data_IF_013734213590
#
_entry.id   IF_013734213590
#
_cell.length_a   1.000
_cell.length_b   1.000
_cell.length_c   1.000
_cell.angle_alpha   90.00
_cell.angle_beta   90.00
_cell.angle_gamma   90.00
#
_symmetry.space_group_name_H-M   'P 1'
#
loop_
_entity.id
_entity.type
_entity.pdbx_description
1 polymer ?
#
# COMPACT_ATOMS: atom_id res chain seq x y z
N UNK A 1 -19.57 26.93 5.70
CA UNK A 1 -18.42 25.95 5.10
C UNK A 1 -18.24 25.51 4.05
N UNK A 2 -16.76 25.73 3.53
CA UNK A 2 -16.17 25.69 2.49
C UNK A 2 -16.44 24.37 2.05
N UNK A 3 -17.72 23.36 1.09
CA UNK A 3 -17.17 22.18 0.67
C UNK A 3 -16.54 21.85 0.03
N UNK A 4 -15.24 21.16 0.95
CA UNK A 4 -13.96 20.67 0.44
C UNK A 4 -14.08 19.71 -1.20
N UNK A 5 -15.57 19.43 -1.57
CA UNK A 5 -15.36 18.78 -2.75
C UNK A 5 -15.11 17.11 -2.78
N UNK A 6 -14.39 16.62 -1.42
CA UNK A 6 -14.40 15.08 -1.09
C UNK A 6 -15.75 14.57 -0.45
N UNK A 7 -16.42 13.32 -1.14
CA UNK A 7 -16.96 12.60 -0.65
C UNK A 7 -16.89 12.09 0.91
N UNK A 8 -17.45 11.18 1.43
CA UNK A 8 -16.97 10.42 3.04
C UNK A 8 -16.43 9.06 2.11
N UNK A 9 -16.89 8.87 1.44
CA UNK A 9 -16.24 7.33 0.33
C UNK A 9 -14.52 7.96 0.22
N UNK A 10 -14.36 8.88 -0.35
CA UNK A 10 -12.99 9.45 -0.73
C UNK A 10 -11.98 9.93 0.32
N UNK A 11 -12.95 10.22 1.53
CA UNK A 11 -11.89 10.53 3.09
C UNK A 11 -11.63 8.99 3.78
N UNK A 12 -12.57 7.81 3.45
CA UNK A 12 -12.04 6.77 4.01
C UNK A 12 -10.94 5.74 2.95
N UNK A 13 -11.47 5.96 1.77
CA UNK A 13 -10.26 5.23 0.93
C UNK A 13 -8.64 5.74 1.22
N UNK A 14 -9.07 7.51 1.21
CA UNK A 14 -7.79 8.40 1.16
C UNK A 14 -7.09 7.83 2.74
N UNK A 15 -7.81 7.52 4.32
CA UNK A 15 -7.20 7.15 4.92
C UNK A 15 -6.86 5.73 5.45
N UNK A 16 -7.57 4.53 4.74
CA UNK A 16 -7.08 3.57 4.34
C UNK A 16 -5.84 3.32 3.31
N UNK A 17 -5.76 4.34 2.52
CA UNK A 17 -4.43 3.96 1.81
C UNK A 17 -3.40 4.74 2.93
N UNK A 18 -3.67 5.83 3.35
CA UNK A 18 -2.42 6.05 3.80
C UNK A 18 -2.11 5.03 5.06
N UNK A 19 -3.32 4.68 5.51
CA UNK A 19 -2.69 4.07 6.82
C UNK A 19 -2.16 2.36 6.46
N UNK A 20 -2.28 1.82 5.26
CA UNK A 20 -1.70 0.73 4.89
C UNK A 20 -0.33 1.03 4.46
N UNK A 21 0.11 2.47 4.00
CA UNK A 21 1.56 2.60 3.32
C UNK A 21 2.18 3.60 4.21
N UNK A 22 2.03 3.85 5.02
CA UNK A 22 2.83 4.84 6.31
C UNK A 22 2.77 4.60 7.77
N UNK A 23 1.57 3.51 8.41
CA UNK A 23 1.59 3.35 9.50
C UNK A 23 1.56 1.70 10.02
N UNK A 24 2.78 1.34 10.87
CA UNK A 24 2.57 0.24 11.45
C UNK A 24 1.25 -0.32 11.51
N UNK A 25 0.46 -1.45 10.81
CA UNK A 25 -0.81 -2.16 10.91
C UNK A 25 -1.07 -2.66 12.15
N UNK A 26 -1.56 -1.90 13.27
CA UNK A 26 -1.22 -2.52 14.55
C UNK A 26 -2.88 -2.39 15.06
N UNK A 27 -3.43 -2.59 16.48
CA UNK A 27 -4.57 -2.62 16.86
C UNK A 27 -4.91 -1.33 17.22
N UNK A 28 -4.59 -0.61 17.30
CA UNK A 28 -4.42 1.24 17.49
C UNK A 28 -5.10 1.99 16.10
N UNK A 29 -4.45 1.13 15.24
CA UNK A 29 -4.53 2.01 13.69
C UNK A 29 -5.66 1.37 13.17
N UNK A 30 -6.12 -0.26 13.47
CA UNK A 30 -7.61 -0.74 13.26
C UNK A 30 -8.85 -0.24 14.06
N UNK A 31 -8.46 -0.09 15.24
CA UNK A 31 -9.42 1.15 15.56
C UNK A 31 -9.79 2.21 15.53
N UNK A 32 -8.88 3.29 14.80
CA UNK A 32 -9.16 4.05 14.37
C UNK A 32 -9.75 3.59 13.06
N UNK A 33 -9.74 3.25 12.27
CA UNK A 33 -10.47 2.81 10.66
C UNK A 33 -11.99 2.09 11.33
N UNK A 34 -12.21 1.62 12.24
CA UNK A 34 -13.21 1.12 12.55
C UNK A 34 -14.06 2.71 12.89
N UNK A 35 -13.48 3.48 13.94
CA UNK A 35 -14.00 4.49 13.97
C UNK A 35 -14.45 5.78 13.02
N UNK A 36 -13.15 5.34 12.24
CA UNK A 36 -13.84 6.32 10.57
C UNK A 36 -14.78 5.75 10.17
N UNK A 37 -15.09 4.11 9.93
CA UNK A 37 -16.33 3.45 9.11
C UNK A 37 -17.05 4.20 9.98
N UNK A 38 -17.30 4.09 11.17
CA UNK A 38 -18.70 4.76 12.05
C UNK A 38 -19.07 5.81 11.38
N UNK A 39 -18.04 6.93 11.91
CA UNK A 39 -18.37 8.17 11.40
C UNK A 39 -18.96 8.84 10.25
N UNK A 40 -18.09 7.62 9.40
CA UNK A 40 -18.21 8.29 7.68
C UNK A 40 -19.97 7.68 7.43
N UNK A 41 -20.86 7.03 8.21
CA UNK A 41 -22.06 6.90 7.77
C UNK A 41 -22.35 6.08 6.59
N UNK A 42 -21.60 5.66 5.69
CA UNK A 42 -21.58 4.92 4.90
C UNK A 42 -22.25 3.51 5.08
N UNK A 43 -23.12 3.07 4.11
CA UNK A 43 -23.29 1.77 4.08
C UNK A 43 -22.59 0.59 3.65
N UNK A 44 -22.96 -0.75 4.72
CA UNK A 44 -21.68 -1.60 4.01
C UNK A 44 -21.04 -1.75 2.66
N UNK A 45 -22.53 -2.12 1.72
CA UNK A 45 -21.73 -1.99 0.17
C UNK A 45 -21.04 -0.82 -0.35
N UNK A 46 -20.87 0.61 0.30
CA UNK A 46 -20.37 1.86 -0.14
C UNK A 46 -19.18 1.26 0.59
N UNK A 47 -18.82 0.60 2.04
CA UNK A 47 -17.50 0.28 2.55
C UNK A 47 -16.75 -0.96 1.55
N UNK A 48 -17.52 -1.69 1.27
CA UNK A 48 -16.84 -2.66 0.54
C UNK A 48 -16.33 -2.80 -0.47
N UNK A 49 -17.03 -1.18 -1.43
CA UNK A 49 -16.89 -0.58 -2.92
C UNK A 49 -15.39 0.32 -2.47
N UNK A 50 -15.23 1.23 -1.46
CA UNK A 50 -14.19 1.21 -1.31
C UNK A 50 -13.01 0.78 -0.94
N UNK A 51 -13.17 -0.85 -0.31
CA UNK A 51 -12.26 -1.61 -0.46
C UNK A 51 -11.84 -2.27 -1.37
N UNK A 52 -12.88 -2.39 -2.32
CA UNK A 52 -12.76 -3.34 -3.69
C UNK A 52 -11.71 -1.74 -4.75
N UNK A 53 -12.36 -0.82 -4.80
CA UNK A 53 -11.33 0.36 -5.25
C UNK A 53 -9.80 0.85 -4.88
N UNK A 54 -9.53 0.57 -3.20
CA UNK A 54 -8.10 0.41 -2.82
C UNK A 54 -7.63 -0.66 -3.39
N UNK A 55 -7.81 -1.98 -3.59
CA UNK A 55 -7.45 -3.41 -4.01
C UNK A 55 -7.01 -3.43 -5.12
N UNK A 56 -8.24 -2.51 -6.47
CA UNK A 56 -7.61 -2.39 -7.50
C UNK A 56 -6.36 -1.05 -8.07
N UNK A 57 -6.59 0.03 -7.01
CA UNK A 57 -5.58 0.88 -7.03
C UNK A 57 -4.00 0.24 -6.59
N UNK A 58 -4.17 -0.89 -5.56
CA UNK A 58 -2.96 -1.37 -5.31
C UNK A 58 -2.42 -2.63 -6.54
N UNK A 59 -3.50 -2.92 -7.02
CA UNK A 59 -3.13 -3.75 -8.04
C UNK A 59 -2.73 -3.13 -9.28
N UNK A 60 -3.48 -1.97 -9.80
CA UNK A 60 -2.85 -1.04 -10.87
C UNK A 60 -1.44 -0.79 -10.97
N UNK A 61 -0.92 -0.42 -9.43
CA UNK A 61 0.24 0.56 -8.87
C UNK A 61 1.41 -0.50 -8.86
N UNK A 62 1.24 -1.71 -8.36
CA UNK A 62 2.02 -2.68 -8.14
C UNK A 62 1.93 -4.24 -8.40
N UNK A 63 1.05 -4.57 -9.42
CA UNK A 63 0.56 -5.83 -9.51
C UNK A 63 -0.05 -6.59 -8.96
N UNK A 64 -0.41 -7.92 -9.24
CA UNK A 64 -1.14 -8.69 -8.56
C UNK A 64 -0.39 -9.49 -7.56
N UNK A 65 -0.94 -10.39 -6.22
CA UNK A 65 -0.03 -11.26 -5.66
C UNK A 65 0.76 -11.60 -6.38
N UNK A 66 2.11 -12.28 -6.17
CA UNK A 66 3.02 -13.35 -6.61
C UNK A 66 3.42 -14.56 -5.11
N UNK A 67 2.92 -15.47 -5.27
CA UNK A 67 3.62 -16.25 -4.17
C UNK A 67 4.91 -17.05 -4.42
N UNK A 68 5.21 -17.85 -5.53
CA UNK A 68 6.53 -17.92 -5.68
C UNK A 68 7.27 -16.34 -6.04
N UNK A 69 8.50 -16.21 -5.24
CA UNK A 69 9.34 -15.33 -5.36
C UNK A 69 10.89 -15.52 -5.86
N UNK A 70 10.84 -16.76 -6.53
CA UNK A 70 12.01 -17.08 -7.30
C UNK A 70 12.54 -16.40 -8.14
N UNK A 71 13.87 -16.23 -8.61
CA UNK A 71 14.17 -15.46 -9.84
C UNK A 71 13.83 -13.70 -9.72
N UNK A 72 13.09 -13.60 -8.80
CA UNK A 72 13.34 -11.68 -8.83
C UNK A 72 14.50 -10.92 -8.30
N UNK A 73 14.95 -9.84 -8.63
CA UNK A 73 16.14 -8.95 -8.25
C UNK A 73 15.19 -8.73 -6.36
N UNK A 74 16.30 -8.22 -6.21
CA UNK A 74 15.64 -7.56 -4.19
C UNK A 74 15.03 -6.97 -4.34
N UNK A 75 15.16 -5.94 -5.21
CA UNK A 75 14.07 -4.80 -4.87
C UNK A 75 12.73 -5.19 -5.39
N UNK A 76 12.70 -6.20 -6.35
CA UNK A 76 11.44 -6.37 -7.08
C UNK A 76 10.81 -7.70 -5.65
N UNK A 77 11.50 -8.48 -5.29
CA UNK A 77 11.55 -9.32 -4.15
C UNK A 77 10.60 -8.39 -3.44
N UNK A 78 11.21 -7.33 -2.19
CA UNK A 78 10.85 -6.44 -1.92
C UNK A 78 9.35 -5.94 -2.04
N UNK A 79 9.01 -5.28 -3.56
CA UNK A 79 8.19 -5.20 -3.69
C UNK A 79 6.89 -5.99 -3.99
N UNK A 80 7.02 -7.34 -4.10
CA UNK A 80 6.48 -8.67 -4.34
C UNK A 80 5.72 -8.84 -2.46
N UNK A 81 6.62 -9.12 -1.73
CA UNK A 81 6.44 -9.24 -0.36
C UNK A 81 5.56 -7.99 0.40
N UNK A 82 5.88 -6.73 0.03
CA UNK A 82 5.30 -5.41 -0.28
C UNK A 82 3.12 -5.69 -0.82
N UNK A 83 3.28 -6.20 -1.44
CA UNK A 83 1.90 -6.45 -2.07
C UNK A 83 1.30 -7.66 -1.51
N UNK A 84 1.88 -8.36 -1.16
CA UNK A 84 1.56 -9.91 -0.16
C UNK A 84 1.18 -9.44 1.34
N UNK A 85 2.13 -8.25 1.90
CA UNK A 85 1.48 -7.66 3.00
C UNK A 85 -0.12 -7.11 2.86
N UNK A 86 0.49 -6.39 1.84
CA UNK A 86 -0.83 -5.51 1.59
C UNK A 86 -2.04 -5.76 1.37
N UNK A 87 -2.05 -7.14 1.03
CA UNK A 87 -3.27 -8.05 0.67
C UNK A 87 -3.63 -8.43 1.85
N UNK A 88 -2.73 -8.71 2.53
CA UNK A 88 -3.40 -9.43 4.59
C UNK A 88 -4.12 -8.76 4.79
N UNK A 89 -3.65 -7.63 4.72
CA UNK A 89 -4.33 -6.23 5.70
C UNK A 89 -5.34 -5.74 5.16
N UNK A 90 -5.54 -5.54 3.61
CA UNK A 90 -7.00 -5.14 3.49
C UNK A 90 -8.23 -6.28 3.68
N UNK A 91 -7.22 -7.96 3.09
CA UNK A 91 -8.38 -9.22 3.59
C UNK A 91 -9.23 -8.95 4.68
N UNK A 92 -7.81 -9.02 6.18
CA UNK A 92 -8.08 -8.60 7.58
C UNK A 92 -9.23 -7.55 7.62
N UNK A 93 -9.45 -6.56 6.96
CA UNK A 93 -10.08 -5.40 7.38
C UNK A 93 -11.54 -5.83 6.86
N UNK A 94 -11.32 -6.31 5.13
CA UNK A 94 -12.71 -7.04 5.12
C UNK A 94 -13.28 -8.38 5.72
N UNK A 95 -12.78 -8.83 6.69
CA UNK A 95 -13.10 -10.16 7.77
C UNK A 95 -13.61 -9.23 8.66
N UNK A 96 -13.38 -8.29 9.27
CA UNK A 96 -13.77 -7.72 10.25
C UNK A 96 -15.39 -7.28 10.27
N UNK A 97 -16.06 -7.73 11.43
CA UNK A 97 -17.63 -7.71 11.04
C UNK A 97 -17.86 -6.03 11.54
N UNK A 98 -16.95 -5.29 12.17
CA UNK A 98 -17.36 -4.28 12.71
C UNK A 98 -16.91 -3.36 11.85
N UNK A 99 -16.18 -3.15 10.41
CA UNK A 99 -15.67 -2.71 9.75
C UNK A 99 -16.68 -2.93 8.22
N UNK A 100 -16.87 -4.31 7.84
CA UNK A 100 -17.57 -4.49 6.81
C UNK A 100 -18.46 -5.78 6.74
N UNK A 101 -19.35 -6.17 6.51
CA UNK A 101 -20.56 -7.10 6.66
C UNK A 101 -19.93 -8.31 5.58
N UNK A 102 -19.82 -9.39 5.95
CA UNK A 102 -19.75 -10.21 5.11
C UNK A 102 -20.87 -11.05 3.80
N UNK A 103 -21.94 -10.45 3.78
CA UNK A 103 -22.86 -10.53 2.67
C UNK A 103 -22.78 -9.48 1.68
N UNK A 104 -21.13 -8.64 1.79
CA UNK A 104 -20.89 -7.43 0.90
C UNK A 104 -20.26 -7.70 -0.42
N UNK A 105 -20.66 -6.91 -1.18
CA UNK A 105 -20.10 -7.05 -2.78
C UNK A 105 -18.38 -7.66 -2.80
N UNK A 106 -17.53 -7.84 -2.13
CA UNK A 106 -16.24 -7.84 -1.55
C UNK A 106 -15.82 -9.03 -2.69
N UNK A 107 -14.59 -8.53 -3.44
CA UNK A 107 -14.11 -9.57 -4.91
C UNK A 107 -12.67 -9.41 -4.16
N UNK A 108 -12.07 -9.01 -3.56
CA UNK A 108 -10.95 -8.64 -2.72
C UNK A 108 -9.63 -9.85 -3.51
N UNK A 109 -9.76 -10.64 -3.23
CA UNK A 109 -9.24 -12.23 -3.64
C UNK A 109 -9.05 -12.18 -5.14
N UNK A 110 -10.23 -11.78 -5.97
CA UNK A 110 -10.33 -12.20 -7.48
C UNK A 110 -9.42 -10.59 -7.64
N UNK A 111 -9.37 -9.51 -7.29
CA UNK A 111 -8.91 -8.07 -7.74
C UNK A 111 -7.56 -8.25 -7.39
N UNK A 112 -6.85 -9.08 -6.95
CA UNK A 112 -5.14 -9.47 -6.55
C UNK A 112 -5.09 -10.67 -6.94
N UNK A 113 -6.15 -11.73 -7.57
CA UNK A 113 -5.76 -12.75 -8.16
C UNK A 113 -5.18 -13.86 -7.71
N UNK A 114 -5.57 -14.08 -6.34
CA UNK A 114 -5.24 -14.97 -5.26
C UNK A 114 -6.49 -16.44 -5.24
N UNK A 115 -5.78 -17.57 -4.77
CA UNK A 115 -7.06 -18.89 -4.67
C UNK A 115 -7.38 -18.50 -2.69
N UNK A 116 -7.99 -19.47 -2.80
CA UNK A 116 -8.47 -19.35 -0.94
C UNK A 116 -7.25 -20.05 -0.40
N UNK A 117 -6.42 -20.69 -1.35
CA UNK A 117 -5.14 -21.50 -0.32
C UNK A 117 -4.12 -20.00 -0.52
N UNK A 118 -4.06 -19.82 -1.18
CA UNK A 118 -3.49 -18.06 -1.28
C UNK A 118 -3.55 -17.06 -0.32
N UNK A 119 -4.97 -16.94 0.15
CA UNK A 119 -5.40 -15.93 0.89
C UNK A 119 -5.20 -16.65 2.38
N UNK A 120 -5.60 -18.16 2.40
CA UNK A 120 -4.96 -18.40 4.10
C UNK A 120 -3.97 -18.46 4.26
N UNK A 121 -2.80 -18.40 3.17
CA UNK A 121 -1.26 -18.47 3.75
C UNK A 121 -0.82 -16.82 3.90
N UNK A 122 -1.55 -15.99 3.50
CA UNK A 122 -1.58 -14.65 3.51
C UNK A 122 -2.48 -13.70 4.47
N UNK A 123 -3.00 -14.86 5.38
CA UNK A 123 -4.16 -14.08 6.55
C UNK A 123 -3.23 -13.64 7.09
N UNK A 124 -3.49 -12.65 7.95
CA UNK A 124 -3.41 -12.10 9.28
C UNK A 124 -3.93 -12.85 10.17
N UNK A 125 -3.65 -13.58 11.14
CA UNK A 125 -4.56 -14.31 12.44
C UNK A 125 -4.07 -13.48 13.82
N UNK A 126 -2.84 -12.93 14.20
CA UNK A 126 -2.34 -11.90 14.96
C UNK A 126 -1.74 -10.53 14.49
N UNK A 127 -2.28 -9.54 14.86
CA UNK A 127 -1.86 -8.20 14.60
C UNK A 127 -0.01 -8.02 15.07
N UNK A 128 0.13 -8.99 15.98
CA UNK A 128 1.79 -9.18 15.86
C UNK A 128 2.57 -9.66 15.35
N UNK A 129 2.40 -10.35 14.49
CA UNK A 129 2.94 -11.15 13.36
C UNK A 129 3.15 -9.77 12.12
N UNK A 130 2.56 -9.14 12.23
CA UNK A 130 3.00 -7.70 11.15
C UNK A 130 3.90 -6.77 11.43
N UNK A 131 3.92 -6.95 12.66
CA UNK A 131 4.73 -5.67 13.14
C UNK A 131 6.15 -6.45 13.24
N UNK A 132 6.56 -7.62 13.30
CA UNK A 132 7.69 -8.79 13.01
C UNK A 132 8.14 -8.70 11.50
N UNK A 133 6.89 -8.75 10.54
CA UNK A 133 7.48 -9.00 9.36
C UNK A 133 8.18 -7.26 9.19
N UNK A 134 7.40 -6.12 8.94
CA UNK A 134 7.07 -5.10 8.81
C UNK A 134 8.70 -4.46 9.25
N UNK A 135 9.27 -5.17 10.73
CA UNK A 135 10.43 -4.56 11.20
C UNK A 135 11.74 -5.24 10.06
N UNK A 136 11.46 -6.59 9.68
CA UNK A 136 12.08 -6.87 9.18
C UNK A 136 12.20 -6.27 7.90
N UNK A 137 11.38 -6.10 7.02
CA UNK A 137 11.54 -5.25 6.06
C UNK A 137 12.00 -3.76 6.15
N UNK A 138 11.86 -3.23 7.20
CA UNK A 138 12.64 -1.91 7.39
C UNK A 138 13.79 -2.16 7.57
N UNK A 139 14.45 -3.29 8.50
CA UNK A 139 15.76 -3.23 8.99
C UNK A 139 16.59 -3.93 7.18
N UNK A 140 16.04 -3.98 6.50
CA UNK A 140 16.51 -4.06 4.90
C UNK A 140 16.89 -2.80 4.48
N UNK A 141 15.66 -1.82 4.20
CA UNK A 141 15.92 -0.69 3.76
C UNK A 141 16.47 0.35 4.56
N UNK A 142 17.01 0.02 5.82
CA UNK A 142 18.06 0.86 6.31
C UNK A 142 19.74 0.27 5.79
N UNK A 143 19.79 -0.58 5.51
CA UNK A 143 21.29 -1.01 4.71
C UNK A 143 21.31 -0.07 3.55
N UNK A 144 20.06 0.57 2.97
CA UNK A 144 20.84 1.72 1.92
C UNK A 144 20.94 2.77 2.07
N UNK A 145 22.26 2.89 2.54
CA UNK A 145 22.43 4.57 2.84
C UNK A 145 23.74 5.28 2.29
N UNK A 146 23.69 6.23 1.40
CA UNK A 146 25.08 6.75 0.33
C UNK A 146 25.45 5.91 -1.20
N UNK A 147 25.07 6.34 -1.93
CA UNK A 147 25.84 6.61 -3.15
C UNK A 147 24.98 7.84 -3.65
N UNK A 148 26.22 8.76 -3.44
CA UNK A 148 26.30 10.32 -3.92
C UNK A 148 26.46 10.39 -5.26
N UNK A 149 25.19 11.04 -6.18
CA UNK A 149 25.64 11.66 -7.30
C UNK A 149 26.54 13.27 -6.78
N UNK A 150 27.48 12.59 -7.80
CA UNK A 150 28.70 13.73 -7.71
C UNK A 150 27.60 15.07 -8.91
N UNK A 151 27.94 16.14 -7.96
CA UNK A 151 27.74 17.66 -9.02
C UNK A 151 28.92 17.41 -9.92
N UNK A 152 28.98 17.09 -11.00
CA UNK A 152 30.18 17.59 -12.27
C UNK A 152 29.57 19.50 -12.47
N UNK A 153 30.40 20.20 -11.78
CA UNK A 153 30.70 21.63 -12.47
C UNK A 153 31.78 21.45 -13.43
N UNK A 154 31.38 21.62 -14.70
CA UNK A 154 32.02 22.14 -16.01
C UNK A 154 32.14 23.45 -16.02
N UNK A 155 32.94 23.77 -15.63
CA UNK A 155 32.95 25.67 -15.98
C UNK A 155 34.64 25.76 -16.79
N UNK A 156 34.70 26.75 -17.76
CA UNK A 156 35.90 27.31 -18.04
C UNK A 156 36.41 26.59 -19.76
N UNK A 157 35.79 27.27 -20.80
CA UNK A 157 36.55 27.11 -21.96
C UNK A 157 36.12 28.66 -22.78
N UNK A 158 36.45 29.12 -22.82
CA UNK A 158 36.72 30.81 -23.45
C UNK A 158 37.39 30.87 -24.34
N UNK A 159 37.58 30.50 -25.68
CA UNK A 159 38.41 30.81 -26.70
C UNK A 159 37.33 31.67 -27.98
N UNK A 160 37.32 32.79 -27.78
CA UNK A 160 37.32 34.16 -28.33
C UNK A 160 38.67 33.96 -29.29
N UNK A 161 38.24 33.88 -30.68
CA UNK A 161 39.06 35.05 -31.89
C UNK A 161 38.87 33.69 -33.06
N UNK A 162 38.31 34.02 -34.11
CA UNK A 162 38.64 34.21 -35.49
C UNK A 162 38.75 35.37 -36.05
N UNK A 163 39.71 35.31 -36.15
CA UNK A 163 40.04 36.75 -37.13
C UNK A 163 40.04 35.99 -38.62
N UNK A 164 40.12 37.41 -39.55
CA UNK A 164 40.18 36.98 -41.24
C UNK A 164 39.23 36.64 -42.14
N UNK A 165 38.74 36.76 -42.89
CA UNK A 165 39.39 38.19 -43.92
C UNK A 165 38.27 38.91 -44.88
#
# INVERSE_FOLDING_TARGET
>A
MQKTGFTMDDLLRKYIRYTLNEKPFNPDVVVDLIHLRKASMLEDAQVAEVLNETARRIVKEKGPVVMDLSGFTEKGFKRKLAVQALFGKILYLSELPEFCSRDSSLIIKEIFGVTDEDANALRIHTLSEIDDVESIKKMVDDSETEESEEVSLAASGDDDLKSEE
#
